data_IF_166693559790
#
_entry.id   IF_166693559790
#
_cell.length_a   1.000
_cell.length_b   1.000
_cell.length_c   1.000
_cell.angle_alpha   90.00
_cell.angle_beta   90.00
_cell.angle_gamma   90.00
#
_symmetry.space_group_name_H-M   'P 1'
#
loop_
_entity.id
_entity.type
_entity.pdbx_description
1 polymer ?
#
# COMPACT_ATOMS: atom_id res chain seq x y z
N UNK A 1 2.47 -21.49 -20.60
CA UNK A 1 2.17 -20.35 -20.40
C UNK A 1 1.36 -19.44 -20.75
N UNK A 2 0.40 -18.75 -20.50
CA UNK A 2 -0.90 -18.00 -20.71
C UNK A 2 -0.16 -16.74 -20.55
N UNK A 3 -0.41 -15.78 -21.58
CA UNK A 3 -0.51 -14.27 -21.33
C UNK A 3 -0.91 -13.35 -20.42
N UNK A 4 -2.03 -14.19 -19.73
CA UNK A 4 -2.54 -13.58 -18.87
C UNK A 4 -2.03 -13.52 -17.40
N UNK A 5 -1.58 -14.73 -17.24
CA UNK A 5 -0.62 -14.95 -16.14
C UNK A 5 0.45 -14.14 -15.76
N UNK A 6 0.86 -13.72 -17.05
CA UNK A 6 2.46 -12.60 -16.98
C UNK A 6 2.03 -11.69 -16.90
N UNK A 7 0.62 -11.04 -17.38
CA UNK A 7 0.59 -9.36 -16.96
C UNK A 7 0.08 -9.41 -15.49
N UNK A 8 -0.52 -10.62 -15.06
CA UNK A 8 -1.27 -10.20 -13.84
C UNK A 8 -0.13 -10.54 -12.18
N UNK A 9 1.51 -11.30 -13.24
CA UNK A 9 2.51 -11.40 -12.24
C UNK A 9 3.54 -9.82 -12.30
N UNK A 10 3.28 -8.95 -13.35
CA UNK A 10 4.02 -7.87 -13.74
C UNK A 10 3.77 -6.78 -13.09
N UNK A 11 1.88 -6.29 -12.99
CA UNK A 11 1.33 -5.43 -12.00
C UNK A 11 1.58 -6.16 -10.59
N UNK A 12 1.56 -7.32 -10.28
CA UNK A 12 1.99 -7.44 -8.54
C UNK A 12 3.62 -7.36 -8.68
N UNK A 13 4.00 -7.01 -9.17
CA UNK A 13 5.52 -6.44 -8.52
C UNK A 13 5.56 -5.09 -8.84
N UNK A 14 4.83 -4.45 -9.27
CA UNK A 14 5.00 -2.93 -9.78
C UNK A 14 3.30 -2.28 -8.45
N UNK A 15 2.52 -3.09 -7.84
CA UNK A 15 1.96 -2.22 -7.25
C UNK A 15 0.79 -3.83 -6.88
N UNK A 16 0.32 -3.62 -5.52
CA UNK A 16 -0.10 -4.56 -4.66
C UNK A 16 -1.51 -3.79 -3.93
N UNK A 17 -2.48 -4.50 -3.67
CA UNK A 17 -3.91 -4.56 -2.67
C UNK A 17 -3.70 -5.69 -1.40
N UNK A 18 -3.41 -4.90 -0.26
CA UNK A 18 -3.07 -5.58 0.83
C UNK A 18 -4.29 -5.81 1.32
N UNK A 19 -4.95 -6.89 1.61
CA UNK A 19 -5.96 -6.95 2.56
C UNK A 19 -6.35 -6.92 4.06
N UNK A 20 -7.60 -6.34 4.62
CA UNK A 20 -7.48 -6.48 6.13
C UNK A 20 -6.81 -7.29 6.94
N UNK A 21 -7.15 -8.71 6.23
CA UNK A 21 -6.04 -9.77 6.54
C UNK A 21 -4.67 -9.70 6.99
N UNK A 22 -3.88 -9.21 6.53
CA UNK A 22 -2.92 -8.57 5.74
C UNK A 22 -2.31 -7.75 7.35
N UNK A 23 -3.29 -6.69 7.24
CA UNK A 23 -2.28 -5.25 7.57
C UNK A 23 -3.22 -5.39 9.06
N UNK A 24 -4.63 -5.09 8.85
CA UNK A 24 -5.28 -5.64 10.60
C UNK A 24 -5.91 -4.10 10.06
N UNK A 25 -6.32 -2.88 9.17
CA UNK A 25 -6.67 -1.97 8.80
C UNK A 25 -7.78 -2.60 8.67
N UNK A 26 -9.08 -2.02 8.77
CA UNK A 26 -10.58 -1.88 8.32
C UNK A 26 -11.02 -1.59 7.24
N UNK A 27 -9.47 -2.20 6.04
CA UNK A 27 -9.51 -1.48 4.38
C UNK A 27 -8.68 -1.97 3.94
N UNK A 28 -8.53 -1.78 2.61
CA UNK A 28 -7.25 -2.14 1.51
C UNK A 28 -6.34 -1.39 1.49
N UNK A 29 -4.90 -1.81 2.21
CA UNK A 29 -3.86 -0.59 1.61
C UNK A 29 -3.16 -0.98 0.21
N UNK A 30 -3.33 -0.34 -0.31
CA UNK A 30 -2.61 -0.08 -1.91
C UNK A 30 -1.43 0.20 -1.60
N UNK A 31 -0.36 -0.72 -2.17
CA UNK A 31 1.24 -0.19 -2.23
C UNK A 31 1.52 -0.34 -3.74
N UNK A 32 2.48 0.54 -3.77
CA UNK A 32 3.45 0.66 -5.37
C UNK A 32 4.59 1.14 -5.27
N UNK A 33 5.35 0.89 -6.11
CA UNK A 33 6.74 1.41 -6.56
C UNK A 33 7.04 2.28 -7.02
N UNK A 34 8.02 3.38 -7.08
CA UNK A 34 8.31 5.26 -6.79
C UNK A 34 7.34 5.28 -8.25
N UNK A 35 6.83 6.44 -8.03
CA UNK A 35 5.99 6.80 -9.09
C UNK A 35 6.74 8.50 -9.15
N UNK A 36 7.30 9.11 -10.56
CA UNK A 36 8.11 9.90 -10.70
C UNK A 36 7.38 11.57 -10.27
N UNK A 37 6.21 12.05 -9.58
CA UNK A 37 5.27 13.33 -9.34
C UNK A 37 5.43 13.25 -8.16
N UNK A 38 5.53 11.85 -7.54
CA UNK A 38 5.47 11.43 -5.85
C UNK A 38 5.81 11.46 -5.13
N UNK A 39 5.47 11.41 -3.83
CA UNK A 39 6.97 11.37 -2.63
C UNK A 39 6.12 9.84 -2.35
N UNK A 40 6.82 9.17 -1.65
CA UNK A 40 6.54 7.49 -0.81
C UNK A 40 5.48 7.56 -0.17
N UNK A 41 4.22 6.66 -0.50
CA UNK A 41 2.95 7.20 0.09
C UNK A 41 2.53 5.22 -0.27
N UNK A 42 1.79 5.54 0.71
CA UNK A 42 0.53 4.30 0.55
C UNK A 42 -1.04 4.87 -0.03
N UNK A 43 -2.02 4.39 -0.59
CA UNK A 43 -3.05 4.74 -0.70
C UNK A 43 -4.10 3.80 0.29
N UNK A 44 -4.99 3.73 1.15
CA UNK A 44 -6.16 3.30 0.94
C UNK A 44 -7.63 3.14 0.70
N UNK A 45 -8.17 2.42 0.56
CA UNK A 45 -9.40 2.34 -0.22
C UNK A 45 -10.66 1.65 0.94
N UNK A 46 -11.70 1.47 1.01
CA UNK A 46 -12.83 0.91 1.87
C UNK A 46 -13.56 -0.34 1.16
N UNK A 47 -13.10 -0.04 -0.11
CA UNK A 47 -13.82 -1.02 -1.20
C UNK A 47 -12.35 -0.77 -1.95
N UNK A 48 -12.13 -2.12 -3.14
CA UNK A 48 -12.13 -2.66 -4.10
C UNK A 48 -12.81 -1.88 -5.48
N UNK A 49 -12.14 -1.01 -6.09
CA UNK A 49 -12.65 -0.65 -7.52
C UNK A 49 -12.43 -0.06 -8.37
N UNK A 50 -12.61 0.72 -9.86
CA UNK A 50 -12.58 1.54 -10.60
C UNK A 50 -13.15 2.69 -9.64
N UNK A 51 -12.98 3.83 -9.53
CA UNK A 51 -13.05 5.53 -9.23
C UNK A 51 -13.55 5.61 -8.08
N UNK A 52 -12.50 4.18 -6.91
CA UNK A 52 -13.08 4.22 -5.79
C UNK A 52 -12.75 5.89 -4.71
N UNK A 53 -13.18 6.07 -3.74
CA UNK A 53 -12.71 6.99 -2.72
C UNK A 53 -11.67 6.68 -2.20
N UNK A 54 -10.64 7.31 -1.81
CA UNK A 54 -9.23 7.34 -1.35
C UNK A 54 -8.66 7.82 -0.81
N UNK A 55 -7.63 7.91 0.34
CA UNK A 55 -6.34 8.53 0.80
C UNK A 55 -5.19 8.18 0.72
N UNK A 56 -4.32 8.76 0.66
CA UNK A 56 -2.78 8.52 1.22
C UNK A 56 -2.18 9.37 2.25
N UNK A 57 -1.74 7.93 2.74
CA UNK A 57 -1.05 8.73 3.63
C UNK A 57 0.94 8.75 3.02
N UNK A 58 1.56 9.44 3.82
CA UNK A 58 2.92 10.06 3.39
C UNK A 58 3.60 8.15 4.23
N UNK A 59 4.76 7.63 3.64
CA UNK A 59 5.78 6.39 3.79
C UNK A 59 7.25 7.73 4.33
N UNK A 60 6.56 7.86 6.05
CA UNK A 60 7.72 8.72 6.21
C UNK A 60 8.13 8.61 7.72
N UNK A 61 9.03 9.30 8.54
CA UNK A 61 9.26 9.19 9.90
C UNK A 61 8.13 9.03 10.80
N UNK A 62 7.14 10.69 10.49
CA UNK A 62 5.84 11.28 10.93
C UNK A 62 5.04 10.86 9.78
N UNK A 63 4.58 9.85 9.56
CA UNK A 63 3.41 9.65 8.85
C UNK A 63 1.82 10.42 8.48
N UNK A 64 1.65 10.77 7.72
CA UNK A 64 0.45 11.68 7.85
C UNK A 64 -0.02 11.35 6.23
N UNK A 65 -1.70 12.15 6.15
CA UNK A 65 -2.78 12.16 5.30
C UNK A 65 -2.43 13.15 4.34
N UNK A 66 -2.05 13.06 3.10
CA UNK A 66 -1.69 13.85 2.18
C UNK A 66 -2.40 14.51 1.35
N UNK A 67 -3.23 13.60 1.05
CA UNK A 67 -4.91 14.05 0.26
C UNK A 67 -5.57 12.97 0.36
N UNK A 68 -7.26 13.44 0.48
CA UNK A 68 -8.26 12.86 0.97
C UNK A 68 -9.57 12.78 -0.13
N UNK A 69 -10.14 11.84 -0.70
CA UNK A 69 -11.35 12.20 -1.69
C UNK A 69 -12.34 11.26 -0.68
N UNK A 70 -12.17 10.82 0.67
CA UNK A 70 -13.13 10.13 1.24
C UNK A 70 -13.83 11.18 2.12
N UNK A 71 -15.39 10.95 2.71
CA UNK A 71 -15.74 11.75 3.25
C UNK A 71 -14.56 12.27 4.78
N UNK A 72 -14.25 13.41 5.55
CA UNK A 72 -13.74 13.95 7.07
C UNK A 72 -13.81 12.74 7.55
N UNK A 73 -15.69 11.83 7.86
CA UNK A 73 -16.07 10.95 9.34
C UNK A 73 -14.89 10.03 8.62
N UNK A 74 -14.99 9.64 7.81
CA UNK A 74 -14.37 8.49 7.25
C UNK A 74 -12.67 8.42 7.26
N UNK A 75 -12.39 9.34 6.74
CA UNK A 75 -10.61 10.24 6.72
C UNK A 75 -10.23 9.85 8.37
N UNK A 76 -11.36 10.22 9.87
CA UNK A 76 -10.38 10.47 10.49
C UNK A 76 -10.71 8.87 11.51
N UNK A 77 -11.83 8.39 10.79
CA UNK A 77 -11.69 6.60 11.10
C UNK A 77 -10.93 5.83 10.80
N UNK A 78 -10.26 5.97 9.45
CA UNK A 78 -9.04 5.00 9.21
C UNK A 78 -8.03 5.29 9.05
N UNK A 79 -7.55 6.82 9.27
CA UNK A 79 -6.05 7.30 8.97
C UNK A 79 -5.34 6.73 9.93
N UNK A 80 -6.10 7.12 11.50
CA UNK A 80 -5.05 6.09 12.55
C UNK A 80 -4.69 4.74 12.16
N UNK A 81 -5.51 3.88 11.82
CA UNK A 81 -4.98 2.79 11.47
C UNK A 81 -4.10 2.52 10.44
N UNK A 82 -4.48 2.97 9.08
CA UNK A 82 -3.14 3.24 8.15
C UNK A 82 -1.96 3.94 8.34
N UNK A 83 -1.84 5.03 9.47
CA UNK A 83 -0.63 5.84 9.19
C UNK A 83 -0.13 4.67 10.53
N UNK A 84 -0.57 3.97 11.59
CA UNK A 84 0.31 2.93 12.74
C UNK A 84 1.01 1.62 11.89
N UNK A 85 -0.42 1.79 10.63
CA UNK A 85 0.40 0.48 10.00
C UNK A 85 1.69 0.69 9.03
N UNK A 86 1.79 1.88 8.61
CA UNK A 86 2.89 2.65 8.08
C UNK A 86 3.87 2.85 8.88
N UNK A 87 3.78 3.12 10.60
CA UNK A 87 4.56 3.40 10.96
C UNK A 87 5.62 1.78 11.75
N UNK A 88 4.43 1.28 11.57
CA UNK A 88 5.23 -0.21 12.26
C UNK A 88 5.94 -1.21 10.55
N UNK A 89 6.06 -0.69 9.54
CA UNK A 89 6.34 -0.69 8.23
C UNK A 89 7.08 -0.53 7.40
N UNK A 90 7.50 1.06 8.15
CA UNK A 90 8.39 2.22 7.32
C UNK A 90 9.56 1.61 6.31
N UNK A 91 10.34 1.20 6.78
CA UNK A 91 11.45 0.73 6.37
C UNK A 91 11.02 -0.17 4.82
N UNK A 92 10.56 -0.81 5.27
CA UNK A 92 10.41 -2.20 3.97
C UNK A 92 9.25 -1.71 3.09
N UNK A 93 8.25 -0.47 3.41
CA UNK A 93 7.16 0.38 2.76
C UNK A 93 8.31 1.39 1.73
N UNK A 94 9.54 1.75 2.05
CA UNK A 94 10.22 2.79 1.96
C UNK A 94 11.56 1.68 0.39
N UNK A 95 11.67 0.50 1.15
CA UNK A 95 12.46 0.07 0.37
C UNK A 95 12.08 -1.13 -0.67
N UNK A 96 10.77 -1.00 -0.65
CA UNK A 96 9.99 -1.56 -1.91
C UNK A 96 9.66 -0.36 -2.70
N UNK A 97 9.24 0.70 -2.04
CA UNK A 97 8.87 2.10 -3.30
C UNK A 97 10.61 2.28 -3.99
N UNK A 98 11.09 2.05 -3.64
CA UNK A 98 12.45 2.32 -4.11
C UNK A 98 13.08 2.11 -4.40
N UNK A 99 12.78 0.51 -4.43
CA UNK A 99 14.05 -0.73 -5.37
C UNK A 99 12.85 -2.45 -5.77
N UNK A 100 11.85 -1.55 -5.82
CA UNK A 100 10.89 -3.05 -5.77
C UNK A 100 10.46 -3.33 -7.22
N UNK A 101 10.83 -2.40 -8.46
CA UNK A 101 10.73 -2.25 -9.34
C UNK A 101 11.54 -3.61 -10.09
N UNK A 102 12.88 -3.62 -9.37
CA UNK A 102 13.86 -4.31 -9.93
C UNK A 102 13.67 -5.81 -9.11
N UNK A 103 13.27 -5.84 -8.37
CA UNK A 103 13.34 -7.18 -7.17
C UNK A 103 12.27 -8.38 -8.20
N UNK A 104 13.31 -9.88 -8.08
CA UNK A 104 12.47 -10.82 -8.23
C UNK A 104 11.67 -10.96 -7.83
N UNK A 105 10.82 -11.77 -8.33
CA UNK A 105 9.67 -12.91 -7.97
C UNK A 105 9.32 -13.15 -6.26
N UNK A 106 10.34 -13.64 -5.87
CA UNK A 106 10.31 -14.43 -4.66
C UNK A 106 10.91 -13.30 -3.46
N UNK A 107 10.97 -12.24 -3.79
CA UNK A 107 11.62 -11.77 -3.13
C UNK A 107 10.34 -10.68 -2.86
N UNK A 108 9.67 -10.23 -4.24
CA UNK A 108 8.51 -9.36 -3.98
C UNK A 108 7.24 -10.05 -3.31
N UNK A 109 7.08 -11.58 -3.12
CA UNK A 109 6.10 -12.38 -2.45
C UNK A 109 7.30 -12.63 -1.13
N UNK A 110 8.13 -12.89 -0.79
CA UNK A 110 8.92 -12.12 0.69
C UNK A 110 7.96 -11.22 1.59
N UNK A 111 8.56 -9.98 0.50
CA UNK A 111 8.19 -8.63 0.75
C UNK A 111 6.41 -8.83 1.32
N UNK A 112 5.68 -9.14 0.61
CA UNK A 112 4.37 -9.13 0.78
C UNK A 112 3.57 -10.21 1.64
N UNK A 113 4.70 -10.89 2.32
CA UNK A 113 4.36 -11.53 3.31
C UNK A 113 5.01 -11.00 4.77
N UNK A 114 6.09 -10.29 4.64
CA UNK A 114 6.60 -9.72 5.90
C UNK A 114 6.23 -8.82 6.36
N UNK A 115 5.08 -7.96 6.16
CA UNK A 115 4.28 -7.28 7.12
C UNK A 115 3.91 -7.35 8.74
N UNK A 116 4.09 -6.67 9.47
CA UNK A 116 3.65 -6.76 11.08
C UNK A 116 1.93 -5.75 10.49
N UNK A 117 1.33 -6.52 10.99
CA UNK A 117 -0.41 -6.16 11.22
C UNK A 117 -0.48 -5.35 12.08
N UNK A 118 -1.18 -4.32 12.27
CA UNK A 118 -2.14 -3.72 13.31
C UNK A 118 -3.14 -4.70 13.84
N UNK A 119 -3.46 -4.24 15.52
CA UNK A 119 -3.68 -5.22 16.60
C UNK A 119 -5.14 -5.68 16.46
#
# INVERSE_FOLDING_TARGET
>A
MDATTIALDEELFEMANLEPEKTGVGGFVYISTAFPRHGPRVKFFKKLGKDQPSFSVSIAEQPEVLVSSLSQSDTDRYAPEVIEFVHRNRERLLDFWSNGTDWPSDQVHAFLNSFVRIG
#
